data_IF_787280309032
#
_entry.id   IF_787280309032
#
_cell.length_a   1.000
_cell.length_b   1.000
_cell.length_c   1.000
_cell.angle_alpha   90.00
_cell.angle_beta   90.00
_cell.angle_gamma   90.00
#
_symmetry.space_group_name_H-M   'P 1'
#
loop_
_entity.id
_entity.type
_entity.pdbx_description
1 polymer ?
#
# COMPACT_ATOMS: atom_id res chain seq x y z
N UNK A 1 -13.95 -13.37 -21.67
CA UNK A 1 -12.92 -12.51 -22.13
C UNK A 1 -13.88 -11.31 -21.80
N UNK A 2 -12.98 -10.40 -21.07
CA UNK A 2 -13.23 -8.90 -20.90
C UNK A 2 -12.59 -8.06 -21.53
N UNK A 3 -12.84 -6.89 -22.12
CA UNK A 3 -12.16 -5.86 -22.89
C UNK A 3 -10.63 -5.20 -21.56
N UNK A 4 -9.71 -5.54 -21.97
CA UNK A 4 -9.00 -5.16 -21.39
C UNK A 4 -7.82 -4.23 -22.36
N UNK A 5 -7.01 -3.49 -21.63
CA UNK A 5 -5.68 -2.57 -22.50
C UNK A 5 -4.36 -3.41 -21.96
N UNK A 6 -3.54 -3.49 -23.12
CA UNK A 6 -2.05 -4.42 -22.99
C UNK A 6 -1.20 -2.25 -22.70
N UNK A 7 0.11 -2.52 -22.39
CA UNK A 7 0.53 -1.46 -22.22
C UNK A 7 1.92 -1.92 -21.88
N UNK A 8 2.97 -1.13 -22.64
CA UNK A 8 4.15 -1.40 -22.94
C UNK A 8 4.97 -0.80 -22.25
N UNK A 9 5.68 -0.57 -21.39
CA UNK A 9 6.61 0.12 -20.12
C UNK A 9 7.92 -0.17 -20.19
N UNK A 10 8.79 0.53 -19.24
CA UNK A 10 10.08 0.04 -18.66
C UNK A 10 10.30 -0.38 -17.19
N UNK A 11 10.99 -1.07 -17.31
CA UNK A 11 11.39 -1.73 -15.62
C UNK A 11 11.24 -0.33 -14.62
N UNK A 12 11.81 0.97 -15.28
CA UNK A 12 12.32 2.36 -14.47
C UNK A 12 10.50 2.87 -14.14
N UNK A 13 9.54 2.57 -15.19
CA UNK A 13 8.18 3.57 -15.09
C UNK A 13 7.64 2.33 -14.83
N UNK A 14 7.14 0.84 -14.46
CA UNK A 14 6.70 0.13 -14.13
C UNK A 14 5.63 0.13 -12.78
N UNK A 15 6.10 0.43 -11.92
CA UNK A 15 5.83 0.91 -10.64
C UNK A 15 4.63 2.09 -10.80
N UNK A 16 5.21 3.16 -11.28
CA UNK A 16 4.46 4.16 -11.58
C UNK A 16 3.33 4.11 -12.74
N UNK A 17 3.18 3.54 -13.38
CA UNK A 17 2.04 3.11 -14.53
C UNK A 17 1.30 2.50 -13.76
N UNK A 18 1.72 1.13 -13.05
CA UNK A 18 0.86 0.12 -12.44
C UNK A 18 0.31 0.96 -10.91
N UNK A 19 0.67 2.03 -10.19
CA UNK A 19 0.43 2.53 -9.33
C UNK A 19 -0.87 3.69 -10.02
N UNK A 20 -0.68 4.24 -11.49
CA UNK A 20 -1.80 4.86 -11.87
C UNK A 20 -2.90 4.48 -12.05
N UNK A 21 -2.49 2.90 -12.70
CA UNK A 21 -3.96 2.00 -13.29
C UNK A 21 -4.67 1.97 -12.21
N UNK A 22 -4.16 1.31 -11.03
CA UNK A 22 -4.88 0.88 -10.05
C UNK A 22 -5.54 2.14 -9.61
N UNK A 23 -5.30 3.56 -9.10
CA UNK A 23 -5.57 4.71 -9.30
C UNK A 23 -6.90 5.33 -9.74
N UNK A 24 -7.11 4.66 -11.22
CA UNK A 24 -7.97 4.73 -11.85
C UNK A 24 -9.07 3.70 -11.83
N UNK A 25 -8.77 2.39 -10.97
CA UNK A 25 -9.88 1.50 -11.27
C UNK A 25 -9.53 0.25 -11.69
N UNK A 26 -8.58 0.04 -11.66
CA UNK A 26 -7.72 -1.12 -12.43
C UNK A 26 -8.25 -2.86 -11.67
N UNK A 27 -9.03 -3.35 -11.96
CA UNK A 27 -9.10 -4.62 -10.70
C UNK A 27 -8.00 -5.35 -10.55
N UNK A 28 -6.92 -5.77 -12.06
CA UNK A 28 -6.35 -6.00 -11.49
C UNK A 28 -4.93 -5.95 -12.61
N UNK A 29 -3.66 -6.29 -12.49
CA UNK A 29 -2.83 -5.55 -13.88
C UNK A 29 -1.62 -6.61 -13.79
N UNK A 30 -1.37 -7.57 -14.70
CA UNK A 30 -0.34 -8.86 -14.83
C UNK A 30 0.75 -7.88 -15.33
N UNK A 31 1.65 -8.19 -15.33
CA UNK A 31 2.86 -7.80 -15.46
C UNK A 31 3.93 -9.24 -16.08
N UNK A 32 4.34 -8.72 -17.09
CA UNK A 32 5.18 -9.82 -18.01
C UNK A 32 6.31 -9.02 -18.10
N UNK A 33 6.96 -9.37 -17.92
CA UNK A 33 8.92 -9.26 -18.08
C UNK A 33 9.15 -10.10 -19.07
N UNK A 34 9.95 -9.26 -20.16
CA UNK A 34 10.41 -9.51 -21.19
C UNK A 34 12.14 -9.46 -21.27
N UNK A 35 12.61 -10.62 -22.46
CA UNK A 35 14.06 -10.94 -22.09
C UNK A 35 14.52 -9.39 -22.93
N UNK A 36 13.75 -8.54 -23.65
CA UNK A 36 14.11 -7.64 -24.20
C UNK A 36 14.61 -6.34 -23.55
N UNK A 37 13.96 -6.34 -22.35
CA UNK A 37 13.74 -5.46 -21.32
C UNK A 37 12.26 -4.56 -21.23
N UNK A 38 11.19 -4.89 -21.87
CA UNK A 38 10.48 -4.22 -21.83
C UNK A 38 9.29 -4.97 -21.23
N UNK A 39 8.71 -4.82 -19.99
CA UNK A 39 7.57 -4.91 -19.07
C UNK A 39 6.25 -4.62 -19.47
N UNK A 40 5.55 -5.54 -20.19
CA UNK A 40 4.06 -5.82 -20.51
C UNK A 40 3.01 -5.32 -19.08
N UNK A 41 2.50 -4.61 -18.92
CA UNK A 41 0.96 -4.53 -18.13
C UNK A 41 -0.32 -5.02 -18.96
N UNK A 42 -1.27 -5.65 -18.56
CA UNK A 42 -2.57 -5.70 -18.85
C UNK A 42 -3.31 -6.34 -17.69
N UNK A 43 -4.98 -5.09 -18.36
CA UNK A 43 -5.53 -4.53 -17.21
C UNK A 43 -6.65 -4.40 -17.58
N UNK A 44 -7.60 -3.94 -17.05
CA UNK A 44 -9.37 -3.76 -17.60
C UNK A 44 -9.31 -2.01 -16.71
N UNK A 45 -9.70 -1.47 -16.84
CA UNK A 45 -11.04 -0.27 -16.39
C UNK A 45 -11.96 0.08 -17.05
N UNK A 46 -12.78 -0.87 -17.22
CA UNK A 46 -14.05 -1.43 -17.56
C UNK A 46 -14.75 -1.10 -18.93
N UNK A 47 -15.46 -1.69 -19.43
CA UNK A 47 -16.13 -1.61 -20.98
C UNK A 47 -16.06 -0.55 -21.71
N UNK A 48 -16.05 0.73 -21.16
CA UNK A 48 -16.44 2.20 -21.83
C UNK A 48 -15.14 2.22 -22.34
N UNK A 49 -14.66 2.55 -23.56
CA UNK A 49 -13.25 2.86 -24.46
C UNK A 49 -13.16 4.21 -24.75
N UNK A 50 -14.13 4.86 -24.67
CA UNK A 50 -14.01 6.66 -24.83
C UNK A 50 -13.98 7.04 -23.21
N UNK A 51 -14.42 6.36 -22.11
CA UNK A 51 -13.73 7.19 -20.86
C UNK A 51 -12.51 6.34 -20.89
N UNK A 52 -12.06 5.05 -21.11
CA UNK A 52 -11.03 4.70 -20.83
C UNK A 52 -9.37 5.30 -21.78
N UNK A 53 -9.70 5.87 -22.84
CA UNK A 53 -9.32 6.50 -23.21
C UNK A 53 -8.85 8.32 -22.81
N UNK A 54 -10.20 8.81 -22.33
CA UNK A 54 -10.12 9.85 -21.73
C UNK A 54 -9.19 9.66 -20.43
N UNK A 55 -9.31 8.84 -19.66
CA UNK A 55 -8.38 8.57 -18.37
C UNK A 55 -7.37 8.11 -18.30
N UNK A 56 -6.80 7.51 -19.40
CA UNK A 56 -5.08 7.78 -19.68
C UNK A 56 -4.61 8.45 -19.72
N UNK A 57 -5.64 9.18 -21.23
CA UNK A 57 -4.88 10.60 -21.87
C UNK A 57 -4.68 11.96 -21.02
N UNK A 58 -5.28 11.38 -19.58
CA UNK A 58 -4.89 12.64 -18.47
C UNK A 58 -4.10 12.03 -17.68
N UNK A 59 -4.16 10.82 -17.08
CA UNK A 59 -3.28 10.53 -16.01
C UNK A 59 -1.87 9.67 -16.75
N UNK A 60 -1.61 9.31 -17.93
CA UNK A 60 -1.16 8.41 -18.55
C UNK A 60 -0.46 8.85 -19.92
N UNK A 61 -0.37 10.14 -20.04
CA UNK A 61 -0.17 11.11 -21.14
C UNK A 61 0.71 10.31 -22.38
N UNK A 62 1.83 10.31 -21.84
CA UNK A 62 3.26 9.46 -22.61
C UNK A 62 2.99 7.80 -22.51
N UNK A 63 2.01 7.42 -22.43
CA UNK A 63 2.05 5.84 -22.36
C UNK A 63 1.20 5.51 -23.24
N UNK A 64 1.69 4.35 -24.25
CA UNK A 64 1.03 3.87 -25.16
C UNK A 64 0.46 2.92 -24.95
N UNK A 65 -0.95 2.84 -25.30
CA UNK A 65 -1.49 1.38 -24.80
C UNK A 65 -2.25 0.83 -26.17
N UNK A 66 -2.98 -0.37 -25.76
CA UNK A 66 -3.42 -1.15 -27.16
C UNK A 66 -5.05 -1.97 -26.49
N UNK A 67 -6.07 -2.03 -27.29
CA UNK A 67 -7.04 -3.09 -27.09
C UNK A 67 -6.73 -4.25 -26.90
N UNK A 68 -7.09 -5.50 -26.02
CA UNK A 68 -6.56 -6.58 -26.30
C UNK A 68 -7.63 -7.12 -24.98
N UNK A 69 -8.38 -8.25 -25.94
CA UNK A 69 -8.95 -9.18 -25.14
C UNK A 69 -8.22 -9.82 -23.76
N UNK A 70 -8.58 -9.40 -22.26
CA UNK A 70 -8.05 -10.56 -21.67
C UNK A 70 -8.73 -11.43 -20.61
N UNK A 71 -8.24 -12.30 -20.52
CA UNK A 71 -8.94 -13.88 -19.68
C UNK A 71 -8.88 -12.74 -18.26
N UNK A 72 -10.07 -12.63 -17.42
CA UNK A 72 -10.04 -12.08 -16.35
C UNK A 72 -9.53 -13.50 -15.51
N UNK A 73 -9.94 -14.51 -15.81
CA UNK A 73 -9.92 -15.84 -14.63
C UNK A 73 -8.13 -16.01 -14.52
N UNK A 74 -6.66 -15.45 -15.42
CA UNK A 74 -5.87 -15.23 -15.18
C UNK A 74 -5.87 -13.91 -14.03
N UNK A 75 -6.59 -13.12 -13.84
CA UNK A 75 -6.27 -12.26 -12.43
C UNK A 75 -6.36 -12.48 -11.47
N UNK A 76 -6.63 -13.84 -11.17
CA UNK A 76 -6.53 -14.99 -9.90
C UNK A 76 -5.37 -15.86 -9.70
N UNK A 77 -4.25 -15.96 -10.73
CA UNK A 77 -3.38 -16.76 -10.81
C UNK A 77 -2.28 -16.09 -9.83
N UNK A 78 -2.14 -14.77 -9.60
CA UNK A 78 -1.47 -14.50 -8.67
C UNK A 78 -1.49 -14.84 -7.33
N UNK A 79 -2.95 -15.49 -6.67
CA UNK A 79 -3.12 -15.76 -5.62
C UNK A 79 -2.36 -17.35 -5.69
N UNK A 80 -2.29 -17.73 -6.57
CA UNK A 80 -1.03 -19.29 -6.35
C UNK A 80 0.24 -18.79 -6.21
N UNK A 81 0.52 -17.94 -6.26
CA UNK A 81 1.92 -17.89 -6.19
C UNK A 81 2.31 -16.90 -4.55
N UNK A 82 1.24 -16.52 -3.75
CA UNK A 82 1.29 -15.59 -2.65
C UNK A 82 1.58 -16.24 -1.88
N UNK A 83 2.39 -16.53 -0.48
CA UNK A 83 2.79 -16.78 0.72
C UNK A 83 2.38 -16.13 1.77
N UNK A 84 2.79 -16.93 2.53
CA UNK A 84 2.65 -16.04 3.86
C UNK A 84 3.72 -15.18 4.29
N UNK A 85 3.75 -14.46 4.94
CA UNK A 85 5.25 -13.38 5.03
C UNK A 85 5.13 -12.89 6.18
N UNK A 86 6.18 -13.12 6.82
CA UNK A 86 6.83 -13.76 8.08
C UNK A 86 7.52 -12.08 7.66
N UNK A 87 7.07 -11.21 8.65
CA UNK A 87 7.46 -9.70 8.89
C UNK A 87 8.09 -9.60 10.12
N UNK A 88 8.35 -10.00 11.40
CA UNK A 88 8.83 -10.01 12.74
C UNK A 88 8.88 -11.67 13.09
N UNK A 89 9.70 -12.26 13.88
CA UNK A 89 9.48 -13.71 14.42
C UNK A 89 8.38 -14.38 15.00
N UNK A 90 7.29 -12.58 15.58
CA UNK A 90 6.31 -13.40 16.08
C UNK A 90 5.22 -12.18 15.28
N UNK A 91 5.23 -11.59 13.88
CA UNK A 91 4.12 -11.30 13.52
C UNK A 91 4.02 -11.82 11.88
N UNK A 92 3.23 -11.95 11.38
CA UNK A 92 2.94 -12.90 10.35
C UNK A 92 2.06 -12.04 9.20
N UNK A 93 1.59 -12.05 8.16
CA UNK A 93 0.36 -11.47 7.39
C UNK A 93 0.40 -12.93 6.60
N UNK A 94 -1.27 -13.04 6.54
CA UNK A 94 -1.46 -14.38 5.86
C UNK A 94 -2.16 -14.00 4.89
N UNK A 95 -2.12 -14.07 3.71
CA UNK A 95 -3.30 -13.98 2.17
C UNK A 95 -4.61 -14.81 2.75
N UNK A 96 -5.83 -14.06 2.69
CA UNK A 96 -7.38 -14.64 4.19
C UNK A 96 -7.28 -15.65 2.91
N UNK A 97 -7.22 -16.22 1.96
CA UNK A 97 -7.84 -17.63 1.04
C UNK A 97 -6.63 -18.62 1.43
N UNK A 98 -5.73 -18.32 2.48
CA UNK A 98 -4.85 -19.56 2.58
C UNK A 98 -5.61 -19.88 3.95
N UNK A 99 -6.01 -21.14 4.12
CA UNK A 99 -6.20 -21.44 5.67
C UNK A 99 -5.15 -22.00 6.41
N UNK A 100 -3.68 -22.85 5.73
CA UNK A 100 -3.17 -23.23 6.48
C UNK A 100 -1.74 -22.86 6.21
N UNK A 101 -0.50 -22.66 7.41
CA UNK A 101 0.65 -22.79 7.03
C UNK A 101 1.48 -23.92 6.36
N UNK A 102 2.43 -23.88 5.99
CA UNK A 102 2.98 -24.71 5.32
C UNK A 102 4.01 -25.33 6.43
N UNK A 103 4.44 -24.42 7.37
CA UNK A 103 4.96 -24.79 8.50
C UNK A 103 4.29 -24.12 10.06
N UNK A 104 3.73 -24.69 10.79
CA UNK A 104 2.92 -24.14 11.87
C UNK A 104 3.54 -22.56 12.14
N UNK A 105 3.08 -21.85 12.66
CA UNK A 105 3.37 -20.08 12.79
C UNK A 105 4.07 -20.24 14.40
N UNK A 106 5.21 -19.89 14.78
CA UNK A 106 5.64 -20.03 16.05
C UNK A 106 4.38 -20.03 17.20
N UNK A 107 4.44 -20.75 18.06
CA UNK A 107 3.69 -20.62 19.01
C UNK A 107 3.70 -19.40 19.89
N UNK A 108 2.29 -18.50 19.94
CA UNK A 108 1.83 -16.94 20.30
C UNK A 108 2.30 -15.90 18.96
N UNK A 109 2.42 -16.42 17.38
CA UNK A 109 2.55 -15.39 16.89
C UNK A 109 1.07 -14.88 15.90
N UNK A 110 1.48 -13.58 16.22
CA UNK A 110 0.08 -12.94 15.65
C UNK A 110 0.38 -12.76 14.27
N UNK A 111 -1.09 -13.53 13.78
CA UNK A 111 -1.13 -13.45 12.30
C UNK A 111 -2.30 -12.29 11.86
N UNK A 112 -1.99 -11.77 10.71
CA UNK A 112 -2.70 -10.79 10.06
C UNK A 112 -3.49 -11.33 9.11
N UNK A 113 -4.65 -11.77 8.77
CA UNK A 113 -5.60 -12.04 7.38
C UNK A 113 -6.12 -10.80 6.90
N UNK A 114 -5.28 -10.86 5.82
CA UNK A 114 -5.44 -10.03 4.69
C UNK A 114 -6.34 -10.11 3.12
N UNK A 115 -7.51 -10.02 3.12
CA UNK A 115 -7.89 -10.01 1.29
C UNK A 115 -7.36 -8.62 0.65
N UNK A 116 -6.75 -8.25 -0.37
CA UNK A 116 -6.19 -6.97 -0.34
C UNK A 116 -7.49 -6.75 -1.61
N UNK A 117 -8.29 -7.75 -2.51
CA UNK A 117 -9.21 -7.45 -3.37
C UNK A 117 -8.17 -6.92 -4.37
N UNK A 118 -8.79 -5.74 -5.26
CA UNK A 118 -8.07 -5.12 -5.65
C UNK A 118 -7.63 -3.95 -5.38
N UNK A 119 -6.83 -3.77 -4.19
CA UNK A 119 -6.40 -2.65 -3.85
C UNK A 119 -4.97 -3.40 -3.56
N UNK A 120 -3.85 -2.36 -3.20
CA UNK A 120 -2.32 -2.93 -2.84
C UNK A 120 -2.62 -2.87 -1.36
N UNK A 121 -1.55 -3.90 -1.12
CA UNK A 121 -1.02 -3.94 0.92
C UNK A 121 -1.38 -5.74 0.80
N UNK A 122 -0.76 -6.35 0.28
CA UNK A 122 -0.99 -8.04 1.02
C UNK A 122 -0.27 -7.93 1.66
N UNK A 123 1.05 -7.36 2.21
CA UNK A 123 1.57 -7.72 3.12
C UNK A 123 3.44 -7.85 2.35
N UNK A 124 3.27 -9.02 1.27
CA UNK A 124 4.26 -9.27 0.18
C UNK A 124 5.21 -8.17 0.39
N UNK A 125 4.86 -7.12 -0.37
CA UNK A 125 5.62 -6.37 -1.16
C UNK A 125 6.75 -5.51 -0.26
N UNK A 126 8.18 -5.42 -0.75
CA UNK A 126 9.44 -4.89 0.38
C UNK A 126 8.49 -3.49 0.85
N UNK A 127 8.12 -2.83 0.23
CA UNK A 127 7.22 -1.39 1.11
C UNK A 127 6.77 -1.94 2.28
N UNK A 128 5.73 -2.71 2.16
CA UNK A 128 4.65 -2.96 3.39
C UNK A 128 5.09 -3.59 4.01
N UNK A 129 6.22 -4.84 3.94
CA UNK A 129 7.26 -5.05 4.59
C UNK A 129 7.62 -4.23 5.77
N UNK A 130 8.20 -3.86 5.22
CA UNK A 130 9.61 -2.68 5.78
C UNK A 130 8.60 -1.50 6.39
N UNK A 131 7.46 -1.44 6.22
CA UNK A 131 6.38 -0.89 7.25
C UNK A 131 5.57 -1.04 8.25
N UNK A 132 5.56 -2.38 8.02
CA UNK A 132 4.87 -3.22 9.07
C UNK A 132 6.27 -3.23 10.31
N UNK A 133 7.50 -3.77 10.01
CA UNK A 133 8.56 -4.02 10.72
C UNK A 133 8.99 -2.34 11.70
N UNK A 134 8.57 -1.51 11.37
CA UNK A 134 8.93 -0.52 11.55
C UNK A 134 7.55 0.14 12.14
N UNK A 135 6.66 -0.08 11.78
CA UNK A 135 5.28 -0.20 12.75
C UNK A 135 5.20 -0.83 13.95
N UNK A 136 5.32 -1.90 13.46
CA UNK A 136 5.66 -3.09 14.79
C UNK A 136 6.42 -2.74 16.21
N UNK A 137 7.89 -1.91 15.55
CA UNK A 137 8.83 -1.16 16.80
C UNK A 137 8.26 -0.20 17.63
N UNK A 138 7.30 0.50 16.98
CA UNK A 138 7.05 1.89 17.82
C UNK A 138 5.36 1.96 18.15
N UNK A 139 4.53 0.83 17.91
CA UNK A 139 3.40 0.73 18.25
C UNK A 139 3.31 0.56 19.88
N UNK A 140 2.92 1.19 20.51
CA UNK A 140 2.29 1.14 22.49
C UNK A 140 0.98 0.99 22.25
N UNK A 141 0.91 0.27 23.45
CA UNK A 141 -0.52 0.46 24.15
C UNK A 141 -0.92 1.26 24.23
N UNK A 142 -2.11 1.67 23.38
CA UNK A 142 -3.37 3.05 23.50
C UNK A 142 -2.79 4.28 22.25
N UNK A 143 -1.79 3.31 21.61
CA UNK A 143 -1.01 4.53 20.48
C UNK A 143 -2.24 5.22 19.89
N UNK A 144 -2.39 5.81 19.21
CA UNK A 144 -3.46 6.60 17.94
C UNK A 144 -2.84 6.25 16.25
N UNK A 145 -3.35 5.74 15.51
CA UNK A 145 -2.55 6.00 14.08
C UNK A 145 -3.38 6.67 12.77
N UNK A 146 -2.71 6.87 12.31
CA UNK A 146 -3.22 7.47 10.84
C UNK A 146 -2.53 6.75 9.71
N UNK A 147 -3.60 5.77 9.04
CA UNK A 147 -2.75 4.88 7.47
C UNK A 147 -3.06 5.83 6.45
N UNK A 148 -2.25 6.30 5.79
CA UNK A 148 -2.22 7.31 4.70
C UNK A 148 -1.95 6.15 2.97
N UNK A 149 -3.10 7.04 2.54
CA UNK A 149 -2.96 5.27 1.37
C UNK A 149 -3.04 4.65 1.84
N UNK A 150 -4.03 3.81 2.84
CA UNK A 150 -4.35 2.13 3.16
C UNK A 150 -4.56 1.13 2.98
N UNK A 151 -5.43 1.29 1.38
CA UNK A 151 -5.49 0.43 0.42
C UNK A 151 -6.35 -0.78 0.62
N UNK A 152 -5.60 -1.90 1.16
CA UNK A 152 -6.01 -3.07 2.20
C UNK A 152 -6.40 -2.83 3.68
N UNK A 153 -5.70 -1.90 3.84
CA UNK A 153 -6.18 -1.72 5.27
C UNK A 153 -4.91 -1.77 6.00
N UNK A 154 -3.90 -2.85 5.75
CA UNK A 154 -2.89 -3.88 6.14
C UNK A 154 -2.40 -3.50 7.40
N UNK A 155 -1.62 -2.12 6.88
CA UNK A 155 -0.88 -1.46 8.24
C UNK A 155 -1.74 -1.18 9.35
N UNK A 156 -2.88 -0.13 9.05
CA UNK A 156 -3.68 0.71 10.16
C UNK A 156 -4.54 -1.29 10.73
N UNK A 157 -4.87 -1.84 10.43
CA UNK A 157 -5.42 -3.13 10.73
C UNK A 157 -4.40 -3.72 12.00
N UNK A 158 -3.53 -3.75 11.24
CA UNK A 158 -1.78 -4.72 12.35
C UNK A 158 -1.25 -3.44 13.62
N UNK A 159 -1.80 -2.24 13.12
CA UNK A 159 -1.40 -1.30 14.56
C UNK A 159 -2.46 -1.61 15.61
N UNK A 160 -3.78 -2.18 14.73
CA UNK A 160 -4.76 -2.58 15.66
C UNK A 160 -4.68 -3.91 17.16
N UNK A 161 -4.14 -4.53 15.92
CA UNK A 161 -4.24 -5.55 16.61
C UNK A 161 -2.94 -6.17 17.71
N UNK A 162 -1.69 -5.08 17.42
CA UNK A 162 -0.67 -4.99 18.27
C UNK A 162 -1.22 -4.00 19.14
N UNK A 163 -2.14 -3.32 19.42
CA UNK A 163 -3.06 -2.89 20.59
C UNK A 163 -2.82 -1.07 20.48
N UNK A 164 -2.59 -0.61 19.38
CA UNK A 164 -3.16 0.65 19.28
C UNK A 164 -4.71 0.97 19.93
N UNK A 165 -4.63 1.84 20.23
CA UNK A 165 -6.30 2.28 20.64
C UNK A 165 -7.19 2.44 19.59
N UNK A 166 -7.02 3.16 18.77
CA UNK A 166 -7.71 3.50 17.27
C UNK A 166 -6.91 3.60 16.41
N UNK A 167 -7.43 3.51 15.09
CA UNK A 167 -6.63 3.54 13.71
C UNK A 167 -7.39 4.50 12.70
N UNK A 168 -6.98 4.96 12.14
CA UNK A 168 -7.89 5.83 11.23
C UNK A 168 -7.39 5.66 9.46
N UNK A 169 -7.86 5.09 8.85
CA UNK A 169 -7.61 5.07 7.25
C UNK A 169 -7.62 6.23 6.31
N UNK A 170 -7.35 6.73 5.51
CA UNK A 170 -7.76 7.44 4.63
C UNK A 170 -6.96 7.02 2.65
N UNK A 171 -7.79 6.95 2.63
CA UNK A 171 -7.58 6.54 0.48
C UNK A 171 -8.62 7.32 -0.59
N UNK A 172 -7.79 7.70 -1.59
CA UNK A 172 -8.45 8.07 -2.79
C UNK A 172 -9.65 6.95 -3.13
N UNK A 173 -9.51 5.83 -3.10
CA UNK A 173 -10.66 4.71 -3.85
C UNK A 173 -11.27 3.86 -2.83
N UNK A 174 -12.60 4.28 -3.47
CA UNK A 174 -13.55 3.71 -2.92
C UNK A 174 -13.46 2.19 -2.61
N UNK A 175 -13.14 1.37 -3.45
CA UNK A 175 -12.76 0.17 -3.01
C UNK A 175 -11.72 -0.21 -2.01
N UNK A 176 -10.98 0.77 -1.98
CA UNK A 176 -9.68 0.65 -0.62
C UNK A 176 -11.09 0.89 0.91
N UNK A 177 -12.00 1.41 0.55
CA UNK A 177 -12.93 1.55 2.03
C UNK A 177 -13.83 0.40 2.53
N UNK A 178 -13.89 -0.17 1.57
CA UNK A 178 -14.57 -1.74 1.66
C UNK A 178 -13.83 -2.82 2.22
N UNK A 179 -13.39 -2.73 1.34
CA UNK A 179 -12.18 -3.49 1.54
C UNK A 179 -11.21 -3.75 3.16
N UNK A 180 -10.50 -2.34 3.45
CA UNK A 180 -9.91 -2.48 4.20
C UNK A 180 -11.16 -2.53 5.83
N UNK A 181 -12.49 -2.11 5.31
CA UNK A 181 -13.18 -2.61 6.84
C UNK A 181 -13.57 -3.79 6.71
N UNK A 182 -13.73 -4.76 5.53
CA UNK A 182 -13.80 -6.00 5.54
C UNK A 182 -12.37 -6.84 6.10
N UNK A 183 -11.30 -5.96 5.80
CA UNK A 183 -10.13 -6.62 6.25
C UNK A 183 -9.88 -6.14 7.73
N UNK A 184 -10.44 -5.32 8.80
CA UNK A 184 -10.55 -5.23 10.00
C UNK A 184 -11.73 -5.50 10.79
N UNK A 185 -12.75 -6.01 10.18
CA UNK A 185 -14.09 -7.10 10.44
C UNK A 185 -12.85 -9.04 10.66
N UNK A 186 -12.57 -9.21 9.84
CA UNK A 186 -11.84 -10.59 9.60
C UNK A 186 -10.86 -10.85 10.82
N UNK A 187 -10.18 -9.41 11.25
CA UNK A 187 -8.95 -9.55 12.04
C UNK A 187 -9.73 -9.20 13.53
N UNK A 188 -10.81 -8.84 13.58
CA UNK A 188 -11.85 -8.20 15.16
C UNK A 188 -11.77 -6.98 15.74
N UNK A 189 -11.15 -6.27 14.75
CA UNK A 189 -10.76 -4.97 14.77
C UNK A 189 -11.25 -3.96 14.32
N UNK A 190 -12.66 -4.22 13.57
CA UNK A 190 -13.69 -3.20 12.94
C UNK A 190 -13.91 -1.98 13.82
N UNK A 191 -14.35 -2.59 14.81
CA UNK A 191 -14.93 -1.00 15.86
C UNK A 191 -14.06 -0.23 15.83
N UNK A 192 -12.68 -0.69 16.33
CA UNK A 192 -11.24 0.75 16.64
C UNK A 192 -11.32 0.91 15.40
N UNK A 193 -11.54 0.34 14.02
CA UNK A 193 -10.92 0.97 12.63
C UNK A 193 -12.12 2.16 11.83
N UNK A 194 -11.57 3.08 11.48
CA UNK A 194 -12.05 4.39 11.05
C UNK A 194 -11.57 4.30 9.92
N UNK A 195 -12.46 4.42 8.50
CA UNK A 195 -12.03 4.64 7.37
C UNK A 195 -12.45 5.54 6.07
N UNK A 196 -12.41 6.78 5.50
CA UNK A 196 -12.85 7.11 4.40
C UNK A 196 -12.62 7.88 3.16
N UNK A 197 -12.72 8.63 2.60
CA UNK A 197 -12.25 9.18 1.13
C UNK A 197 -12.03 11.00 1.74
N UNK A 198 -12.15 10.86 3.47
CA UNK A 198 -11.72 12.68 3.40
C UNK A 198 -10.16 12.76 3.50
N UNK A 199 -9.83 14.21 2.67
CA UNK A 199 -8.71 14.29 2.28
C UNK A 199 -8.31 15.05 4.24
N UNK A 200 -6.92 14.80 4.18
CA UNK A 200 -5.89 15.07 5.26
C UNK A 200 -6.08 16.65 6.51
N UNK A 201 -6.55 17.50 5.57
CA UNK A 201 -7.02 18.19 6.26
C UNK A 201 -7.72 18.71 7.23
N UNK A 202 -8.79 17.47 7.11
CA UNK A 202 -9.97 17.41 7.95
C UNK A 202 -9.34 16.93 8.96
N UNK A 203 -8.47 16.35 9.59
CA UNK A 203 -7.99 15.96 10.42
C UNK A 203 -7.16 16.99 11.56
N UNK A 204 -7.55 17.65 12.50
CA UNK A 204 -7.79 18.51 13.55
C UNK A 204 -6.64 18.05 14.38
N UNK A 205 -6.57 16.67 15.35
CA UNK A 205 -5.42 16.38 15.91
C UNK A 205 -4.38 15.42 15.81
N UNK A 206 -3.14 15.89 15.57
CA UNK A 206 -2.09 14.78 16.08
C UNK A 206 -2.02 13.46 15.93
N UNK A 207 -2.19 12.25 15.23
CA UNK A 207 -1.90 11.22 15.66
C UNK A 207 -0.49 10.39 16.68
N UNK A 208 0.13 9.47 17.56
CA UNK A 208 0.80 9.38 17.65
C UNK A 208 1.94 8.67 16.70
N UNK A 209 1.06 7.71 15.68
CA UNK A 209 1.92 7.49 14.42
C UNK A 209 1.03 7.90 13.70
N UNK A 210 2.00 8.31 12.19
CA UNK A 210 1.54 8.09 11.25
C UNK A 210 2.20 7.23 10.25
N UNK A 211 1.77 6.46 9.49
CA UNK A 211 2.54 6.04 8.27
C UNK A 211 1.45 6.22 6.80
N UNK A 212 2.78 6.06 5.75
CA UNK A 212 2.50 6.53 4.67
C UNK A 212 3.05 5.65 3.72
N UNK A 213 2.85 4.82 3.48
CA UNK A 213 3.22 3.99 1.91
C UNK A 213 2.52 4.05 0.94
N UNK A 214 2.93 4.92 0.13
CA UNK A 214 2.65 6.13 -1.08
C UNK A 214 3.89 6.36 -1.99
N UNK A 215 3.70 6.60 -3.11
CA UNK A 215 4.90 7.19 -3.89
C UNK A 215 5.20 8.38 -3.69
N UNK A 216 6.92 8.84 -3.98
CA UNK A 216 7.42 9.57 -3.76
C UNK A 216 6.83 10.90 -4.24
N UNK A 217 6.06 11.23 -5.11
CA UNK A 217 5.36 12.42 -4.91
C UNK A 217 4.09 13.00 -4.33
N UNK A 218 3.40 11.89 -4.28
CA UNK A 218 2.42 12.09 -2.76
C UNK A 218 2.91 12.21 -2.01
N UNK A 219 3.92 11.54 -1.26
CA UNK A 219 4.35 12.16 -0.20
C UNK A 219 5.44 13.45 -0.23
N UNK A 220 5.67 14.21 -1.39
CA UNK A 220 6.10 15.68 -1.03
C UNK A 220 4.68 16.18 -0.89
N UNK A 221 3.96 16.21 -1.79
CA UNK A 221 3.04 16.72 -1.68
C UNK A 221 2.00 16.82 -0.82
N UNK A 222 2.03 15.95 0.05
CA UNK A 222 1.45 15.59 1.76
C UNK A 222 2.02 16.11 2.25
N UNK A 223 3.50 16.53 2.32
CA UNK A 223 4.36 16.38 3.31
C UNK A 223 4.22 17.75 4.57
N UNK A 224 3.13 18.82 4.19
CA UNK A 224 3.14 19.52 5.20
C UNK A 224 1.61 18.85 6.49
N UNK A 225 0.70 18.15 5.62
CA UNK A 225 0.27 17.36 6.11
C UNK A 225 0.26 16.77 7.39
N UNK A 226 1.57 15.38 6.31
CA UNK A 226 1.96 14.47 7.21
C UNK A 226 3.04 14.76 8.47
N UNK A 227 3.47 16.22 8.09
CA UNK A 227 4.42 17.02 9.47
C UNK A 227 3.65 17.20 10.14
N UNK A 228 2.42 17.90 10.01
CA UNK A 228 1.22 18.45 11.02
C UNK A 228 0.57 17.69 12.05
N UNK A 229 0.47 16.01 11.34
CA UNK A 229 -0.52 15.24 12.35
C UNK A 229 0.27 14.26 12.47
N UNK A 230 1.87 13.94 12.45
CA UNK A 230 2.56 13.30 13.27
C UNK A 230 3.45 13.67 14.68
N UNK A 231 2.47 13.39 15.15
CA UNK A 231 2.74 13.55 16.50
C UNK A 231 3.96 13.24 17.37
N UNK A 232 4.33 11.69 17.45
CA UNK A 232 5.07 11.22 17.54
C UNK A 232 6.22 10.69 16.29
N UNK A 233 5.57 9.69 15.55
CA UNK A 233 6.38 9.27 14.51
C UNK A 233 6.01 9.00 13.23
N UNK A 234 6.56 9.58 12.21
CA UNK A 234 5.94 9.15 11.13
C UNK A 234 6.59 8.36 10.15
N UNK A 235 6.26 7.19 9.55
CA UNK A 235 6.75 6.22 8.49
C UNK A 235 6.37 6.44 7.46
N UNK A 236 7.57 6.53 6.60
CA UNK A 236 7.46 6.55 4.97
C UNK A 236 7.77 5.52 3.96
N UNK A 237 7.14 5.09 3.10
CA UNK A 237 7.53 4.21 2.34
C UNK A 237 7.16 4.44 0.84
N UNK A 238 7.63 3.37 -0.31
CA UNK A 238 6.84 3.58 -1.52
C UNK A 238 8.22 4.26 -2.16
N UNK A 239 9.38 4.45 -1.55
CA UNK A 239 10.50 4.99 -2.46
C UNK A 239 11.79 3.89 -2.85
N UNK A 240 12.56 4.02 -3.82
CA UNK A 240 13.30 3.79 -3.82
C UNK A 240 15.15 4.20 -3.34
N UNK A 241 15.85 3.06 -2.93
CA UNK A 241 17.22 3.19 -1.57
C UNK A 241 18.08 4.28 -2.72
N UNK A 242 18.37 5.14 -2.38
CA UNK A 242 19.40 6.32 -2.48
C UNK A 242 18.60 7.60 -3.34
N UNK A 243 17.23 7.40 -3.79
CA UNK A 243 16.31 8.42 -4.04
C UNK A 243 15.16 8.77 -3.35
N UNK A 244 15.72 9.21 -2.10
CA UNK A 244 14.88 9.33 -0.90
C UNK A 244 14.97 11.23 -0.17
N UNK A 245 15.89 11.37 -0.99
CA UNK A 245 16.57 12.49 -0.52
C UNK A 245 15.92 13.96 -0.18
N UNK A 246 14.58 13.75 -1.81
CA UNK A 246 13.74 14.48 -1.60
C UNK A 246 12.52 14.80 -1.08
N UNK A 247 12.36 13.57 -0.56
CA UNK A 247 11.07 13.16 0.35
C UNK A 247 11.64 13.73 2.01
N UNK A 248 12.85 13.17 1.79
CA UNK A 248 13.41 13.95 3.47
C UNK A 248 13.54 15.18 3.33
N UNK A 249 13.72 16.12 2.64
CA UNK A 249 13.58 17.27 2.48
C UNK A 249 12.78 18.44 2.58
N UNK A 250 11.61 17.42 2.26
CA UNK A 250 10.35 18.20 2.09
C UNK A 250 9.51 17.71 3.49
N UNK A 251 10.17 16.53 4.05
CA UNK A 251 9.96 15.82 5.65
C UNK A 251 10.17 16.88 6.70
N UNK A 252 11.17 17.75 6.17
CA UNK A 252 11.97 18.64 7.31
C UNK A 252 10.99 19.52 8.32
N UNK A 253 10.88 19.66 9.67
CA UNK A 253 12.35 19.32 10.51
C UNK A 253 12.02 17.97 10.95
N UNK A 254 11.52 16.93 10.62
CA UNK A 254 11.08 15.67 10.63
C UNK A 254 12.67 14.95 10.47
N UNK A 255 13.29 14.43 11.14
CA UNK A 255 14.69 13.78 11.07
C UNK A 255 14.67 11.48 11.55
N UNK A 256 15.00 11.08 10.69
CA UNK A 256 15.27 10.19 10.15
C UNK A 256 15.76 9.19 11.53
N UNK A 257 15.44 8.15 12.06
CA UNK A 257 15.69 7.62 13.38
C UNK A 257 15.97 6.31 13.20
N UNK A 258 15.46 5.63 12.31
CA UNK A 258 15.57 4.18 11.82
C UNK A 258 15.13 4.10 10.20
N UNK A 259 15.98 3.35 9.54
CA UNK A 259 15.76 2.99 7.93
C UNK A 259 15.70 1.38 7.99
N UNK A 260 15.24 1.16 6.85
CA UNK A 260 14.77 -0.26 6.64
C UNK A 260 15.11 -0.90 5.02
N UNK A 261 16.23 -1.30 4.14
CA UNK A 261 15.90 -1.75 3.23
C UNK A 261 15.26 -2.73 2.46
N UNK A 262 14.93 -3.00 1.79
CA UNK A 262 14.64 -4.10 1.30
C UNK A 262 13.90 -4.39 -0.33
N UNK A 263 14.82 -5.43 -0.75
CA UNK A 263 14.48 -4.99 -2.43
C UNK A 263 14.88 -3.97 -3.10
N UNK A 264 15.98 -3.19 -2.85
CA UNK A 264 16.16 -1.66 -3.22
C UNK A 264 14.98 -0.98 -3.05
N UNK A 265 13.66 -1.32 -2.07
CA UNK A 265 12.76 0.34 -1.59
C UNK A 265 13.43 0.19 0.16
N UNK A 266 13.76 1.65 0.48
CA UNK A 266 14.07 2.28 1.57
C UNK A 266 12.27 2.30 2.33
N UNK A 267 12.53 1.94 3.19
CA UNK A 267 11.22 2.81 4.49
C UNK A 267 11.64 3.59 5.37
N UNK A 268 11.34 4.72 6.00
CA UNK A 268 12.15 5.91 7.24
C UNK A 268 11.59 5.55 7.73
N UNK A 269 11.72 5.31 9.12
CA UNK A 269 10.82 6.13 10.63
C UNK A 269 11.47 7.58 10.99
N UNK A 270 10.86 8.73 10.87
CA UNK A 270 11.34 9.60 11.36
C UNK A 270 9.97 10.36 12.66
N UNK A 271 10.98 11.22 13.59
CA UNK A 271 10.31 11.62 14.41
C UNK A 271 11.10 13.45 14.97
N UNK A 272 10.19 14.04 15.10
CA UNK A 272 10.55 15.25 15.47
C UNK A 272 11.71 15.60 16.35
N UNK A 273 13.12 16.67 15.95
CA UNK A 273 14.37 16.75 16.90
C UNK A 273 13.89 17.17 18.04
N UNK A 274 15.04 16.43 19.38
CA UNK A 274 14.87 17.13 20.72
C UNK A 274 14.86 18.82 20.76
#
# INVERSE_FOLDING_TARGET
>A
MTRGLRIDTTPEEVEVVSDRLWALGAVAISEEWRSDGTVVLRTSLGDDRDLVASLIARELPDVVWVDEDIDLSVADTWKEHVSIVEVTGDLWVRPAWIDTFDAPAPPNATVISIDPGPTFGLGDHPTTRGSLQLLASVIAPGSTVLDVGCGSGVLGVTALVLGAHRAVGTDITPAAIEISRANAAANGVADRWRVSLEPLEVFGEPFDVVVANILAPTLIELSEQLRRLAGRYLIVSGVLDGHDDHVHRALEPLVEVQRIVIDGWATSLLTRPE
#
